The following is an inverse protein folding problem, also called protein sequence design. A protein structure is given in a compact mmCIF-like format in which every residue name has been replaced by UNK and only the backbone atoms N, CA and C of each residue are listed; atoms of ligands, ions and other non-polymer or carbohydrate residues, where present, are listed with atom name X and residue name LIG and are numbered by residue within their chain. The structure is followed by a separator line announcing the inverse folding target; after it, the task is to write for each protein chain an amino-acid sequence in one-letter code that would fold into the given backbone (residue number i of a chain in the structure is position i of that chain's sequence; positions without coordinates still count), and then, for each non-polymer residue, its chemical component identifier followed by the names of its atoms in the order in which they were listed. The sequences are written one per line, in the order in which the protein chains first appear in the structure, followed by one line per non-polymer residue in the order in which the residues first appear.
data_IF_715341248877
#
_entry.id   IF_715341248877
#
_cell.length_a   1.000
_cell.length_b   1.000
_cell.length_c   1.000
_cell.angle_alpha   90.00
_cell.angle_beta   90.00
_cell.angle_gamma   90.00
#
_symmetry.space_group_name_H-M   'P 1'
#
loop_
_entity.id
_entity.type
_entity.pdbx_description
1 polymer ?
#
# COMPACT_ATOMS: atom_id res chain seq x y z
N UNK A 1 5.74 -16.03 -30.35
CA UNK A 1 6.31 -16.31 -29.11
C UNK A 1 6.69 -14.99 -28.43
N UNK A 2 6.27 -14.37 -27.55
CA UNK A 2 6.74 -13.49 -26.81
C UNK A 2 5.73 -12.51 -25.73
N UNK A 3 4.92 -13.07 -24.96
CA UNK A 3 3.97 -12.75 -23.97
C UNK A 3 4.97 -12.21 -23.14
N UNK A 4 5.64 -10.68 -23.07
CA UNK A 4 6.20 -9.89 -22.02
C UNK A 4 5.47 -10.05 -20.88
N UNK A 5 5.29 -10.36 -19.72
CA UNK A 5 4.04 -10.32 -19.52
C UNK A 5 4.30 -8.81 -18.42
N UNK A 6 3.02 -8.46 -18.65
CA UNK A 6 2.89 -6.92 -18.16
C UNK A 6 3.28 -6.53 -16.78
N UNK A 7 2.68 -7.53 -15.95
CA UNK A 7 3.12 -7.77 -14.63
C UNK A 7 4.84 -7.42 -14.10
N UNK A 8 5.29 -8.66 -14.86
CA UNK A 8 6.56 -8.21 -14.58
C UNK A 8 7.67 -7.43 -15.31
N UNK A 9 7.19 -6.85 -16.19
CA UNK A 9 7.93 -5.00 -16.46
C UNK A 9 7.15 -4.25 -15.38
N UNK A 10 5.98 -4.08 -14.97
CA UNK A 10 5.64 -3.03 -14.27
C UNK A 10 6.63 -3.20 -12.66
N UNK A 11 6.85 -4.28 -12.37
CA UNK A 11 7.48 -4.73 -11.43
C UNK A 11 9.21 -4.67 -11.57
N UNK A 12 9.97 -4.93 -12.30
CA UNK A 12 11.33 -4.48 -12.71
C UNK A 12 11.14 -2.87 -13.23
N UNK A 13 9.91 -1.93 -13.82
CA UNK A 13 10.37 -0.59 -13.44
C UNK A 13 10.18 -0.10 -12.46
N UNK A 14 9.07 -0.82 -11.55
CA UNK A 14 9.42 -0.31 -10.10
C UNK A 14 10.58 -0.90 -9.12
N UNK A 15 11.22 -1.56 -9.61
CA UNK A 15 12.56 -2.17 -8.89
C UNK A 15 14.05 -1.11 -8.87
N UNK A 16 13.76 -1.13 -10.26
CA UNK A 16 14.40 0.16 -10.86
C UNK A 16 14.69 1.61 -10.27
N UNK A 17 13.55 1.72 -10.42
CA UNK A 17 12.99 3.33 -10.07
C UNK A 17 13.45 3.40 -8.35
N UNK A 18 13.06 2.43 -7.90
CA UNK A 18 13.41 2.23 -6.08
C UNK A 18 15.00 2.42 -6.28
N UNK A 19 15.53 1.29 -6.87
CA UNK A 19 16.83 1.00 -7.32
C UNK A 19 17.71 2.70 -6.94
N UNK A 20 17.19 3.31 -8.10
CA UNK A 20 17.71 4.86 -8.62
C UNK A 20 17.82 5.82 -7.39
N UNK A 21 16.49 5.52 -6.43
CA UNK A 21 15.99 6.66 -5.27
C UNK A 21 16.88 6.66 -4.83
N UNK A 22 17.49 5.23 -4.00
CA UNK A 22 18.55 4.55 -3.12
C UNK A 22 19.70 4.80 -3.72
N UNK A 23 19.78 4.43 -4.36
CA UNK A 23 20.99 5.03 -5.34
C UNK A 23 21.57 6.74 -5.14
N UNK A 24 20.35 7.68 -5.20
CA UNK A 24 20.94 9.16 -5.14
C UNK A 24 20.67 9.59 -3.09
N UNK A 25 19.91 8.85 -2.24
CA UNK A 25 19.88 8.80 -1.17
C UNK A 25 21.03 8.30 -0.54
N UNK A 26 21.71 7.61 -1.29
CA UNK A 26 23.12 6.80 -0.73
C UNK A 26 24.06 7.69 -1.00
N UNK A 27 24.15 8.48 -1.69
CA UNK A 27 25.24 9.66 -1.96
C UNK A 27 25.94 8.94 -3.67
N UNK A 28 25.44 8.45 -4.26
CA UNK A 28 26.03 7.94 -5.75
C UNK A 28 25.19 8.12 -6.46
N UNK A 29 25.04 9.55 -6.92
CA UNK A 29 24.23 10.45 -7.95
C UNK A 29 24.82 9.71 -9.44
N UNK A 30 25.59 9.15 -10.10
CA UNK A 30 26.16 9.02 -11.49
C UNK A 30 25.72 7.59 -11.61
N UNK A 31 25.66 6.64 -10.25
CA UNK A 31 24.94 5.44 -10.81
C UNK A 31 23.18 5.52 -10.84
N UNK A 32 22.50 6.56 -10.43
CA UNK A 32 21.31 6.94 -10.19
C UNK A 32 20.83 7.65 -12.22
N UNK A 33 21.96 8.30 -12.47
CA UNK A 33 21.64 9.01 -13.65
C UNK A 33 22.39 7.78 -15.29
N UNK A 34 22.93 6.78 -14.62
CA UNK A 34 23.53 5.88 -15.71
C UNK A 34 21.44 4.61 -15.45
N UNK A 35 20.90 4.64 -14.73
CA UNK A 35 19.86 3.64 -14.28
C UNK A 35 18.27 4.84 -15.29
N UNK A 36 18.84 5.85 -15.85
CA UNK A 36 17.77 6.82 -16.19
C UNK A 36 17.26 6.30 -17.80
N UNK A 37 18.31 5.88 -18.81
CA UNK A 37 18.08 5.66 -20.00
C UNK A 37 17.09 4.03 -20.15
N UNK A 38 17.49 2.74 -18.98
CA UNK A 38 16.91 2.14 -18.92
C UNK A 38 15.41 1.71 -18.13
N UNK A 39 15.31 2.90 -17.40
CA UNK A 39 13.90 3.22 -16.97
C UNK A 39 13.30 3.87 -18.28
N UNK A 40 13.47 4.94 -18.76
CA UNK A 40 12.92 5.14 -20.22
C UNK A 40 12.62 4.29 -20.98
N UNK A 41 13.81 3.37 -21.39
CA UNK A 41 13.33 1.72 -22.70
C UNK A 41 12.26 0.99 -21.75
N UNK A 42 12.14 0.72 -20.51
CA UNK A 42 11.05 -0.24 -19.81
C UNK A 42 9.75 0.58 -20.12
N UNK A 43 9.80 1.89 -19.80
CA UNK A 43 8.90 2.53 -19.84
C UNK A 43 7.98 2.48 -21.54
N UNK A 44 8.57 2.75 -22.22
CA UNK A 44 8.24 2.93 -23.58
C UNK A 44 8.03 1.01 -24.15
N UNK A 45 8.42 0.29 -23.45
CA UNK A 45 7.90 -0.92 -23.71
C UNK A 45 6.83 -1.53 -23.00
N UNK A 46 6.62 -1.25 -21.75
CA UNK A 46 5.69 -1.31 -21.00
C UNK A 46 3.88 -0.45 -21.73
N UNK A 47 4.34 0.87 -22.13
CA UNK A 47 3.65 1.60 -23.18
C UNK A 47 3.33 1.00 -24.27
N UNK A 48 4.10 0.11 -25.05
CA UNK A 48 4.06 -0.63 -25.98
C UNK A 48 3.19 -1.91 -25.93
N UNK A 49 3.37 -2.43 -24.65
CA UNK A 49 3.01 -3.93 -24.28
C UNK A 49 1.32 -3.62 -23.77
N UNK A 50 1.11 -2.57 -23.28
CA UNK A 50 -0.29 -2.05 -23.11
C UNK A 50 -1.33 -1.53 -24.35
N UNK A 51 -0.26 -1.36 -25.69
CA UNK A 51 -1.36 -0.90 -26.92
C UNK A 51 -1.25 -1.93 -27.37
N UNK A 52 -0.70 -3.34 -27.43
CA UNK A 52 -0.45 -4.51 -28.06
C UNK A 52 -1.46 -5.09 -27.81
N UNK A 53 -2.59 -4.55 -25.97
CA UNK A 53 -3.35 -5.46 -26.46
C UNK A 53 -5.05 -4.57 -26.51
N UNK A 54 -4.82 -3.38 -27.46
CA UNK A 54 -5.83 -2.84 -27.62
C UNK A 54 -6.14 -2.90 -28.94
N UNK A 55 -7.23 -4.01 -29.14
CA UNK A 55 -7.93 -3.92 -30.90
C UNK A 55 -9.72 -3.71 -30.51
N UNK A 56 -10.72 -3.61 -31.15
CA UNK A 56 -10.88 -1.69 -31.30
C UNK A 56 -12.24 -1.62 -30.52
N UNK A 57 -12.34 -0.52 -30.01
CA UNK A 57 -13.89 0.01 -29.80
C UNK A 57 -13.33 1.66 -29.64
N UNK A 58 -14.45 2.20 -30.60
CA UNK A 58 -14.15 2.87 -31.47
C UNK A 58 -13.87 4.53 -30.79
N UNK A 59 -12.83 5.25 -31.58
CA UNK A 59 -13.43 6.66 -31.64
C UNK A 59 -13.55 7.57 -30.23
N UNK A 60 -12.44 8.39 -29.96
CA UNK A 60 -12.50 9.72 -30.22
C UNK A 60 -11.12 10.53 -29.10
N UNK A 61 -10.02 10.69 -30.04
CA UNK A 61 -9.00 11.80 -29.86
C UNK A 61 -9.43 12.96 -29.54
N UNK A 62 -9.41 14.04 -28.65
CA UNK A 62 -8.47 14.95 -28.60
C UNK A 62 -7.90 15.06 -26.88
N UNK A 63 -6.36 15.41 -27.15
CA UNK A 63 -5.74 15.70 -26.04
C UNK A 63 -5.85 17.32 -25.61
N UNK A 64 -6.08 17.51 -24.57
CA UNK A 64 -5.84 18.74 -23.62
C UNK A 64 -5.53 18.58 -22.46
N UNK A 65 -4.12 19.01 -22.78
CA UNK A 65 -3.21 20.18 -21.56
C UNK A 65 -3.09 19.53 -19.92
N UNK A 66 -2.29 18.68 -19.72
CA UNK A 66 -1.49 18.64 -18.37
C UNK A 66 -1.61 20.28 -17.66
N UNK A 67 -2.62 20.69 -16.84
CA UNK A 67 -2.37 21.67 -16.24
C UNK A 67 -2.50 20.63 -14.48
N UNK A 68 -1.34 21.90 -13.95
CA UNK A 68 -0.80 21.60 -12.95
C UNK A 68 -1.79 20.86 -11.47
N UNK A 69 -1.77 20.42 -10.30
CA UNK A 69 -1.60 20.31 -9.51
C UNK A 69 -3.50 20.79 -8.78
N UNK A 70 -4.37 20.15 -8.91
CA UNK A 70 -5.46 20.18 -8.40
C UNK A 70 -6.02 18.82 -7.56
N UNK A 71 -5.25 18.61 -6.49
CA UNK A 71 -5.72 17.84 -4.88
C UNK A 71 -6.51 16.35 -5.95
N UNK A 72 -5.23 15.43 -5.52
CA UNK A 72 -5.37 14.41 -5.86
C UNK A 72 -6.71 13.59 -5.23
N UNK A 73 -6.89 14.15 -4.00
CA UNK A 73 -8.15 13.92 -2.60
C UNK A 73 -9.76 14.66 -3.51
N UNK A 74 -9.39 15.58 -4.45
CA UNK A 74 -10.64 15.91 -5.00
C UNK A 74 -11.08 15.40 -6.51
N UNK A 75 -10.30 14.27 -6.30
CA UNK A 75 -11.55 13.64 -7.99
C UNK A 75 -12.41 12.83 -7.65
N UNK A 76 -13.30 13.18 -8.02
CA UNK A 76 -14.68 11.87 -8.00
C UNK A 76 -14.32 10.65 -8.09
N UNK A 77 -13.47 9.89 -8.89
CA UNK A 77 -13.05 8.28 -8.74
C UNK A 77 -12.21 8.47 -7.25
N UNK A 78 -11.70 9.03 -6.70
CA UNK A 78 -10.74 9.20 -5.33
C UNK A 78 -11.81 8.67 -3.86
N UNK A 79 -13.11 9.81 -4.80
CA UNK A 79 -14.49 10.02 -3.49
C UNK A 79 -15.36 8.82 -3.84
N UNK A 80 -15.40 8.49 -5.20
CA UNK A 80 -15.81 6.83 -5.01
C UNK A 80 -15.21 5.88 -4.21
N UNK A 81 -14.09 5.73 -4.28
CA UNK A 81 -13.45 4.93 -3.60
C UNK A 81 -13.20 4.71 -2.24
N UNK A 82 -12.88 6.24 -1.63
CA UNK A 82 -13.15 6.43 0.00
C UNK A 82 -14.26 6.41 0.55
N UNK A 83 -15.34 6.22 -0.55
CA UNK A 83 -16.81 6.08 0.37
C UNK A 83 -16.67 4.90 -0.09
N UNK A 84 -16.61 4.13 -0.76
CA UNK A 84 -16.58 2.39 -0.70
C UNK A 84 -15.68 1.82 0.48
N UNK A 85 -14.98 2.34 0.62
CA UNK A 85 -13.75 1.73 1.74
C UNK A 85 -14.53 2.48 3.70
N UNK A 86 -15.13 3.56 3.10
CA UNK A 86 -15.86 4.12 4.70
C UNK A 86 -17.15 3.49 4.83
N UNK A 87 -17.78 2.76 3.85
CA UNK A 87 -18.91 2.32 3.71
C UNK A 87 -18.17 0.86 4.63
N UNK A 88 -17.53 0.01 3.94
CA UNK A 88 -17.12 -1.05 4.17
C UNK A 88 -16.51 -1.18 5.56
N UNK A 89 -16.25 0.16 6.12
CA UNK A 89 -15.40 -0.06 7.58
C UNK A 89 -16.98 0.30 8.72
N UNK A 90 -17.56 0.77 8.16
CA UNK A 90 -18.91 1.55 9.43
C UNK A 90 -20.47 0.01 8.47
N UNK A 91 -19.67 -1.04 8.67
CA UNK A 91 -20.99 -2.22 8.80
C UNK A 91 -20.61 -2.95 10.06
N UNK A 92 -21.04 -2.92 10.96
CA UNK A 92 -20.87 -4.30 12.15
C UNK A 92 -20.72 -5.28 11.11
N UNK A 93 -19.49 -5.90 11.68
CA UNK A 93 -19.37 -7.53 10.71
C UNK A 93 -20.30 -8.63 11.65
N UNK A 94 -21.08 -8.55 11.78
CA UNK A 94 -22.29 -9.43 12.20
C UNK A 94 -22.48 -10.98 10.99
N UNK A 95 -22.80 -10.48 9.67
CA UNK A 95 -23.10 -11.29 8.62
C UNK A 95 -22.14 -11.32 7.85
N UNK A 96 -20.61 -11.21 7.67
CA UNK A 96 -19.73 -11.58 6.42
C UNK A 96 -19.40 -13.73 6.90
N UNK A 97 -19.76 -14.45 5.40
CA UNK A 97 -19.16 -15.58 5.94
C UNK A 97 -17.86 -15.74 6.37
N UNK A 98 -17.25 -16.83 7.43
CA UNK A 98 -15.98 -16.76 8.17
C UNK A 98 -14.94 -16.38 7.21
N UNK A 99 -14.64 -16.79 5.79
CA UNK A 99 -13.98 -16.47 5.10
C UNK A 99 -13.49 -15.24 4.72
N UNK A 100 -14.60 -14.12 4.64
CA UNK A 100 -14.01 -12.87 4.51
C UNK A 100 -14.30 -11.44 5.63
N UNK A 101 -14.51 -11.85 7.07
CA UNK A 101 -13.85 -11.18 7.54
C UNK A 101 -12.41 -10.74 7.56
N UNK A 102 -11.97 -9.29 8.28
CA UNK A 102 -10.57 -9.26 8.05
C UNK A 102 -10.49 -9.38 9.87
N UNK A 103 -10.22 -11.09 9.47
CA UNK A 103 -10.04 -11.74 11.42
C UNK A 103 -8.53 -11.55 11.17
N UNK A 104 -7.77 -11.52 10.09
CA UNK A 104 -6.18 -11.46 9.87
C UNK A 104 -5.40 -10.47 11.09
N UNK A 105 -5.93 -9.11 10.70
CA UNK A 105 -5.27 -8.30 11.61
C UNK A 105 -5.34 -7.76 13.03
N UNK A 106 -6.76 -7.91 13.14
CA UNK A 106 -7.63 -7.65 14.46
C UNK A 106 -7.10 -8.61 15.40
N UNK A 107 -7.38 -9.55 15.02
CA UNK A 107 -6.65 -11.12 16.03
C UNK A 107 -5.35 -11.14 16.51
N UNK A 108 -4.74 -10.57 15.45
CA UNK A 108 -3.45 -10.55 15.44
C UNK A 108 -3.48 -9.51 16.63
N UNK A 109 -3.65 -8.31 16.38
CA UNK A 109 -2.75 -7.07 17.39
C UNK A 109 -3.54 -7.72 18.76
N UNK A 110 -4.85 -8.39 18.93
CA UNK A 110 -5.60 -9.08 20.37
C UNK A 110 -3.96 -10.32 21.18
N UNK A 111 -3.70 -10.72 19.94
CA UNK A 111 -2.42 -11.74 20.38
C UNK A 111 -1.26 -10.92 20.62
N UNK A 112 -0.84 -10.25 20.15
CA UNK A 112 -0.24 -9.16 20.38
C UNK A 112 -0.07 -8.66 21.84
N UNK A 113 -1.31 -7.83 21.85
CA UNK A 113 -1.59 -7.32 23.75
C UNK A 113 -1.62 -8.26 24.54
N UNK A 114 -2.21 -9.38 23.99
CA UNK A 114 -2.08 -10.97 24.83
C UNK A 114 -0.97 -10.88 25.38
N UNK A 115 0.38 -10.88 24.49
CA UNK A 115 1.79 -11.31 24.71
C UNK A 115 2.28 -10.44 25.19
N UNK A 116 2.21 -9.28 24.96
CA UNK A 116 2.36 -7.73 25.90
C UNK A 116 2.57 -8.00 26.98
N UNK A 117 1.16 -7.95 27.60
CA UNK A 117 0.40 -8.10 28.65
C UNK A 117 1.20 -9.23 29.60
N UNK A 118 1.57 -10.64 29.03
CA UNK A 118 2.01 -11.51 29.62
C UNK A 118 3.65 -11.50 29.82
N UNK A 119 4.17 -9.98 29.85
CA UNK A 119 5.58 -9.78 29.94
C UNK A 119 6.28 -10.10 29.02
N UNK A 120 6.05 -10.26 27.78
CA UNK A 120 6.93 -10.79 26.54
C UNK A 120 7.50 -9.35 25.60
N UNK A 121 8.62 -9.68 25.51
CA UNK A 121 9.74 -8.15 24.83
C UNK A 121 8.50 -7.46 23.67
N UNK A 122 8.90 -6.84 23.11
CA UNK A 122 8.39 -6.55 22.09
C UNK A 122 9.09 -6.86 21.16
N UNK A 123 10.21 -7.25 21.06
CA UNK A 123 11.41 -7.67 20.06
C UNK A 123 11.05 -9.09 19.57
N UNK A 124 10.53 -9.95 20.76
CA UNK A 124 10.65 -11.55 20.97
C UNK A 124 8.73 -11.40 20.20
N UNK A 125 7.88 -11.03 20.82
CA UNK A 125 6.66 -10.53 19.60
C UNK A 125 7.04 -10.25 18.21
N UNK A 126 7.51 -9.09 18.38
CA UNK A 126 7.87 -8.78 16.33
C UNK A 126 8.73 -9.99 15.87
N UNK A 127 9.43 -10.84 16.20
CA UNK A 127 9.79 -11.89 15.72
C UNK A 127 9.02 -13.06 15.55
N UNK A 128 8.17 -13.20 16.44
CA UNK A 128 7.38 -14.58 16.97
C UNK A 128 5.91 -14.33 15.81
N UNK A 129 5.22 -12.48 16.01
CA UNK A 129 4.67 -12.23 14.51
C UNK A 129 4.61 -11.76 13.45
N UNK A 130 5.87 -12.01 12.94
CA UNK A 130 6.47 -11.14 11.67
C UNK A 130 6.41 -9.74 11.57
N UNK A 131 6.09 -8.96 12.97
CA UNK A 131 5.91 -7.63 12.69
C UNK A 131 7.25 -7.38 12.88
N UNK A 132 6.98 -5.61 12.49
CA UNK A 132 8.12 -5.17 12.81
C UNK A 132 8.07 -4.54 14.41
N UNK A 133 9.34 -4.30 15.35
CA UNK A 133 8.68 -3.38 16.47
C UNK A 133 8.44 -2.53 16.51
N UNK A 134 8.33 -1.01 15.49
CA UNK A 134 7.23 0.39 15.50
C UNK A 134 5.30 -0.15 15.58
N UNK A 135 5.18 -1.60 14.72
CA UNK A 135 4.24 -2.25 15.06
C UNK A 135 3.59 -2.77 15.99
N UNK A 136 4.69 -3.53 16.54
CA UNK A 136 4.28 -3.99 17.81
C UNK A 136 3.54 -2.94 19.00
N UNK A 137 4.39 -1.76 18.84
CA UNK A 137 4.68 -0.57 19.80
C UNK A 137 3.51 0.05 19.78
N UNK A 138 3.26 0.23 18.44
CA UNK A 138 1.93 0.73 17.75
C UNK A 138 0.54 0.67 18.53
N UNK A 139 0.56 -0.84 18.33
CA UNK A 139 -0.42 -1.65 18.40
C UNK A 139 -1.23 -1.59 20.27
N UNK A 140 0.65 -1.81 21.17
CA UNK A 140 0.39 -1.87 22.44
C UNK A 140 -0.14 -0.48 23.37
N UNK A 141 0.23 0.67 22.29
CA UNK A 141 0.34 2.20 22.96
C UNK A 141 -1.28 2.27 22.41
N UNK A 142 -1.57 1.82 21.28
CA UNK A 142 -3.07 2.05 21.10
C UNK A 142 -3.99 1.55 21.81
N UNK A 143 -3.81 -0.14 22.70
CA UNK A 143 -4.62 -0.69 23.17
C UNK A 143 -4.47 -0.21 24.31
N UNK A 144 -3.60 0.44 25.10
CA UNK A 144 -3.48 1.57 26.81
C UNK A 144 -4.18 2.32 26.42
N UNK A 145 -4.16 3.31 25.08
CA UNK A 145 -4.73 4.58 24.84
C UNK A 145 -6.31 4.50 25.47
N UNK A 146 -7.27 3.43 24.49
CA UNK A 146 -7.96 2.63 24.48
C UNK A 146 -8.55 2.04 26.04
N UNK A 147 -7.91 1.77 27.02
CA UNK A 147 -8.10 1.20 28.23
C UNK A 147 -8.04 2.69 29.36
N UNK A 148 -7.25 3.55 29.06
CA UNK A 148 -7.16 4.75 29.86
C UNK A 148 -8.51 5.67 29.60
N UNK A 149 -9.15 5.36 28.73
CA UNK A 149 -10.68 6.71 27.97
C UNK A 149 -11.92 5.46 28.13
N UNK A 150 -11.31 4.58 28.98
CA UNK A 150 -12.76 3.67 28.93
C UNK A 150 -12.97 3.72 30.47
N UNK A 151 -11.44 3.96 31.20
CA UNK A 151 -11.92 4.31 32.63
C UNK A 151 -11.94 5.52 33.00
N UNK A 152 -12.06 6.74 32.43
CA UNK A 152 -12.43 8.07 32.58
C UNK A 152 -14.08 8.21 32.39
N UNK A 153 -14.73 7.36 31.07
CA UNK A 153 -16.15 7.62 31.08
C UNK A 153 -16.94 6.61 32.22
N UNK A 154 -16.11 6.01 32.89
CA UNK A 154 -17.30 5.12 34.00
C UNK A 154 -16.59 5.59 35.38
N UNK A 155 -16.33 7.31 35.33
CA UNK A 155 -16.17 7.89 36.72
C UNK A 155 -17.48 9.24 36.71
#
# INVERSE_FOLDING_TARGET
MNNISSVLLSDTLKLIQLARETARVQGQPEQAEKLKPVVEQLKSLAEGAAQAKAVPAPQRITPQAVAPSSSILAQDDFKTLLAAVQKSQNQPSQNLPAGLRPSGNLERNQIVVSMASSGMSALDIARQMGMTLDEVNMVIRLHQNTTEKRKEVSR
#
